data_IF_225708158479
#
_entry.id   IF_225708158479
#
_cell.length_a   1.000
_cell.length_b   1.000
_cell.length_c   1.000
_cell.angle_alpha   90.00
_cell.angle_beta   90.00
_cell.angle_gamma   90.00
#
_symmetry.space_group_name_H-M   'P 1'
#
loop_
_entity.id
_entity.type
_entity.pdbx_description
1 polymer ?
#
# COMPACT_ATOMS: atom_id res chain seq x y z
N UNK A 1 -7.50 -21.17 -4.68
CA UNK A 1 -6.81 -20.75 -5.74
C UNK A 1 -6.13 -19.60 -4.95
N UNK A 2 -4.80 -20.01 -5.59
CA UNK A 2 -3.59 -18.79 -4.72
C UNK A 2 -3.54 -18.10 -5.67
N UNK A 3 -4.28 -17.36 -6.48
CA UNK A 3 -4.09 -16.66 -7.30
C UNK A 3 -3.93 -14.78 -6.87
N UNK A 4 -4.93 -14.72 -5.42
CA UNK A 4 -3.82 -13.95 -4.86
C UNK A 4 -2.46 -14.05 -4.09
N UNK A 5 -1.83 -15.01 -3.91
CA UNK A 5 -0.62 -14.60 -3.38
C UNK A 5 -0.22 -14.76 -5.22
N UNK A 6 -0.53 -15.14 -6.42
CA UNK A 6 -0.30 -14.92 -7.57
C UNK A 6 -0.17 -13.82 -7.82
N UNK A 7 -0.99 -12.96 -7.67
CA UNK A 7 -1.39 -11.39 -8.71
C UNK A 7 -0.69 -10.74 -7.47
N UNK A 8 -0.65 -10.53 -6.15
CA UNK A 8 -0.10 -10.11 -5.41
C UNK A 8 1.49 -10.31 -5.91
N UNK A 9 1.59 -11.65 -5.66
CA UNK A 9 2.97 -11.94 -5.95
C UNK A 9 3.62 -11.77 -7.37
N UNK A 10 3.08 -11.60 -8.47
CA UNK A 10 3.33 -11.31 -9.99
C UNK A 10 3.76 -9.80 -10.08
N UNK A 11 2.72 -8.89 -9.54
CA UNK A 11 2.68 -7.61 -9.57
C UNK A 11 3.81 -6.75 -8.38
N UNK A 12 3.72 -7.21 -7.11
CA UNK A 12 4.25 -6.91 -5.98
C UNK A 12 5.68 -7.35 -5.43
N UNK A 13 5.70 -9.05 -5.33
CA UNK A 13 6.75 -9.93 -5.04
C UNK A 13 8.11 -9.79 -6.14
N UNK A 14 7.34 -9.97 -7.39
CA UNK A 14 8.11 -10.03 -8.19
C UNK A 14 9.69 -9.28 -7.96
N UNK A 15 10.67 -10.53 -8.28
CA UNK A 15 12.24 -9.69 -8.19
C UNK A 15 12.91 -10.13 -7.22
N UNK A 16 11.68 -9.91 -6.03
CA UNK A 16 12.54 -9.83 -4.43
C UNK A 16 12.18 -11.27 -3.21
N UNK A 17 10.81 -11.11 -3.51
CA UNK A 17 10.21 -12.00 -2.75
C UNK A 17 10.00 -13.68 -2.73
N UNK A 18 9.54 -13.34 -4.19
CA UNK A 18 8.99 -14.82 -4.65
C UNK A 18 10.44 -15.59 -4.16
N UNK A 19 11.68 -15.39 -4.72
CA UNK A 19 12.99 -15.85 -4.54
C UNK A 19 13.06 -16.73 -2.91
N UNK A 20 12.84 -15.53 -2.25
CA UNK A 20 12.86 -16.07 -1.26
C UNK A 20 11.87 -16.53 0.28
N UNK A 21 10.65 -16.45 -1.00
CA UNK A 21 9.84 -17.03 0.01
C UNK A 21 9.19 -16.61 1.02
N UNK A 22 9.61 -15.09 1.04
CA UNK A 22 9.17 -14.23 2.42
C UNK A 22 8.42 -13.01 2.02
N UNK A 23 7.40 -12.93 2.55
CA UNK A 23 6.73 -11.48 2.25
C UNK A 23 7.54 -9.75 2.92
N UNK A 24 8.26 -10.19 3.97
CA UNK A 24 9.13 -8.90 4.31
C UNK A 24 10.50 -9.52 4.50
N UNK A 25 11.41 -8.65 3.59
CA UNK A 25 12.95 -8.88 3.67
C UNK A 25 13.64 -8.38 5.50
N UNK A 26 14.67 -9.22 5.32
CA UNK A 26 15.03 -8.60 7.02
C UNK A 26 15.75 -7.13 6.84
N UNK A 27 14.99 -6.65 8.27
CA UNK A 27 15.13 -5.55 8.73
C UNK A 27 14.43 -4.39 8.12
N UNK A 28 13.42 -5.08 7.57
CA UNK A 28 12.21 -3.73 7.08
C UNK A 28 11.79 -3.11 8.45
N UNK A 29 11.51 -3.94 9.66
CA UNK A 29 10.97 -3.59 10.44
C UNK A 29 11.34 -2.11 11.45
N UNK A 30 12.93 -2.83 11.46
CA UNK A 30 13.89 -1.71 11.74
C UNK A 30 13.71 -0.33 11.53
N UNK A 31 13.99 -0.60 10.00
CA UNK A 31 13.80 0.77 9.07
C UNK A 31 12.36 1.33 9.65
N UNK A 32 11.23 0.86 9.11
CA UNK A 32 9.82 0.76 9.35
C UNK A 32 9.98 1.96 10.75
N UNK A 33 10.39 1.60 11.96
CA UNK A 33 10.09 2.06 13.20
C UNK A 33 10.82 2.79 13.54
N UNK A 34 12.55 3.32 13.04
CA UNK A 34 13.23 3.77 13.02
C UNK A 34 12.73 5.31 11.61
N UNK A 35 12.28 5.02 10.46
CA UNK A 35 12.71 5.87 9.22
C UNK A 35 11.30 6.24 9.07
N UNK A 36 10.20 4.91 9.14
CA UNK A 36 8.49 5.91 9.14
C UNK A 36 8.16 6.67 9.50
N UNK A 37 7.10 7.82 8.90
CA UNK A 37 6.82 8.75 9.53
C UNK A 37 4.97 8.07 9.20
N UNK A 38 4.40 7.23 8.19
CA UNK A 38 3.00 7.10 8.21
C UNK A 38 3.19 5.49 7.64
N UNK A 39 2.35 4.83 8.29
CA UNK A 39 2.07 3.65 8.02
C UNK A 39 0.40 3.16 7.11
N UNK A 40 0.05 3.29 5.92
CA UNK A 40 -1.07 3.31 5.20
C UNK A 40 -1.51 1.90 4.81
N UNK A 41 -2.17 1.12 5.83
CA UNK A 41 -2.89 -0.40 6.08
C UNK A 41 -4.05 0.10 4.72
N UNK A 42 -3.87 -1.23 3.32
CA UNK A 42 -4.48 -0.73 2.43
C UNK A 42 -5.23 -2.24 2.22
N UNK A 43 -6.28 -2.61 2.33
CA UNK A 43 -7.05 -3.70 2.59
C UNK A 43 -6.31 -4.92 3.07
N UNK A 44 -6.11 -4.34 4.65
CA UNK A 44 -5.39 -4.67 5.05
C UNK A 44 -5.46 -4.94 6.74
N UNK A 45 -5.96 -6.61 7.12
CA UNK A 45 -6.20 -6.80 8.77
C UNK A 45 -5.62 -8.35 9.66
N UNK A 46 -4.49 -7.90 9.29
CA UNK A 46 -3.58 -8.62 10.19
C UNK A 46 -3.96 -9.15 11.67
N UNK A 47 -4.78 -8.02 12.26
CA UNK A 47 -5.18 -8.83 13.82
C UNK A 47 -6.30 -9.91 13.29
N UNK A 48 -7.43 -9.93 12.50
CA UNK A 48 -8.17 -10.94 12.34
C UNK A 48 -7.73 -11.88 11.48
N UNK A 49 -6.54 -11.99 10.04
CA UNK A 49 -6.45 -12.29 9.28
C UNK A 49 -5.04 -13.15 9.12
N UNK A 50 -4.38 -12.78 10.33
CA UNK A 50 -2.86 -13.05 11.20
C UNK A 50 -2.73 -14.85 11.19
N UNK A 51 -2.82 -15.48 10.58
CA UNK A 51 -2.97 -17.10 10.85
C UNK A 51 -1.82 -17.24 11.97
N UNK A 52 -1.31 -18.51 11.88
CA UNK A 52 -0.97 -18.98 13.13
C UNK A 52 0.02 -18.74 13.39
N UNK A 53 0.94 -17.97 12.83
CA UNK A 53 2.70 -17.85 12.68
C UNK A 53 2.78 -16.68 12.29
N UNK A 54 3.53 -15.94 13.69
CA UNK A 54 3.49 -14.77 13.88
C UNK A 54 2.69 -14.06 14.17
N UNK A 55 1.42 -14.41 14.47
CA UNK A 55 0.47 -13.35 14.28
C UNK A 55 0.50 -12.45 15.33
N UNK A 56 0.63 -13.13 16.92
CA UNK A 56 1.13 -12.22 18.34
C UNK A 56 2.11 -11.10 18.18
N UNK A 57 3.40 -11.68 17.46
CA UNK A 57 4.45 -10.93 17.86
C UNK A 57 4.19 -9.78 16.58
N UNK A 58 3.41 -9.96 15.65
CA UNK A 58 3.09 -8.99 14.86
C UNK A 58 2.15 -8.09 15.34
N UNK A 59 1.23 -8.48 15.68
CA UNK A 59 0.14 -7.29 16.52
C UNK A 59 1.59 -6.54 17.28
N UNK A 60 2.32 -7.09 18.37
CA UNK A 60 3.34 -6.20 19.52
C UNK A 60 4.03 -5.39 18.60
N UNK A 61 4.32 -5.68 17.63
CA UNK A 61 5.15 -4.82 16.35
C UNK A 61 4.47 -3.88 15.83
N UNK A 62 3.00 -3.82 15.23
CA UNK A 62 2.60 -3.21 14.98
C UNK A 62 1.43 -1.93 16.24
N UNK A 63 1.56 -2.40 17.08
CA UNK A 63 1.47 -1.53 18.16
C UNK A 63 2.85 -0.71 18.91
N UNK A 64 3.90 -1.49 18.52
CA UNK A 64 4.70 -0.45 18.94
C UNK A 64 5.02 0.61 17.89
N UNK A 65 5.08 0.06 16.99
CA UNK A 65 4.77 1.51 15.42
C UNK A 65 3.79 2.52 15.77
N UNK A 66 3.12 2.14 16.60
CA UNK A 66 2.05 2.64 17.13
C UNK A 66 2.24 3.67 18.04
N UNK A 67 2.99 3.08 19.45
CA UNK A 67 3.40 3.43 20.45
C UNK A 67 4.34 4.65 20.28
N UNK A 68 5.33 4.25 19.03
CA UNK A 68 6.74 5.30 18.78
C UNK A 68 5.91 6.49 18.27
N UNK A 69 4.85 6.38 17.65
CA UNK A 69 4.06 7.49 17.10
C UNK A 69 4.38 8.12 15.56
N UNK A 70 4.23 6.44 15.10
CA UNK A 70 4.06 6.46 13.36
C UNK A 70 2.85 6.39 13.05
N UNK A 71 2.14 7.28 12.51
CA UNK A 71 0.51 8.13 11.91
C UNK A 71 -0.09 6.79 11.09
N UNK A 72 -1.07 6.53 11.19
CA UNK A 72 -2.03 5.60 10.46
C UNK A 72 -3.11 5.70 9.98
N UNK A 73 -3.30 5.26 8.86
CA UNK A 73 -4.24 5.24 7.60
C UNK A 73 -4.81 4.19 7.60
N UNK A 74 -6.18 3.77 7.72
CA UNK A 74 -6.59 2.57 7.36
C UNK A 74 -7.55 3.14 5.99
N UNK A 75 -7.30 1.93 5.05
CA UNK A 75 -8.30 1.79 3.76
C UNK A 75 -8.74 0.65 3.45
N UNK A 76 -10.14 0.35 4.36
CA UNK A 76 -10.92 -0.68 4.30
C UNK A 76 -12.93 -0.37 4.13
N UNK A 77 -13.34 -1.59 3.51
CA UNK A 77 -14.52 -1.69 3.42
C UNK A 77 -15.23 -1.33 5.29
N UNK A 78 -14.51 -1.75 5.96
CA UNK A 78 -15.51 -1.40 7.36
C UNK A 78 -14.16 -0.88 8.27
N UNK A 79 -14.71 -0.59 9.10
CA UNK A 79 -13.77 -0.30 10.86
C UNK A 79 -13.19 -1.39 10.98
N UNK A 80 -12.20 -1.94 10.49
CA UNK A 80 -11.50 -3.99 10.88
C UNK A 80 -11.22 -3.75 12.39
N UNK A 81 -10.38 -4.73 12.62
CA UNK A 81 -9.68 -5.57 14.54
C UNK A 81 -8.46 -4.06 14.13
N UNK A 82 -7.68 -4.61 12.72
CA UNK A 82 -6.31 -3.39 12.88
C UNK A 82 -6.56 -2.10 13.15
N UNK A 83 -7.61 -1.51 12.34
CA UNK A 83 -8.44 0.12 12.58
C UNK A 83 -8.76 0.11 14.25
N UNK A 84 -9.13 -0.66 14.58
CA UNK A 84 -9.65 -0.47 16.03
C UNK A 84 -8.84 -0.43 17.41
N UNK A 85 -7.60 -1.43 16.90
CA UNK A 85 -6.92 -2.01 17.35
C UNK A 85 -5.51 -0.73 17.76
N UNK A 86 -5.35 -0.40 16.36
CA UNK A 86 -4.08 0.83 16.40
C UNK A 86 -5.03 2.34 16.07
N UNK A 87 -6.09 2.39 15.81
CA UNK A 87 -6.32 4.22 15.79
C UNK A 87 -5.86 4.45 14.59
N UNK A 88 -5.62 5.66 14.19
CA UNK A 88 -6.10 6.53 13.18
C UNK A 88 -6.86 6.66 12.54
N UNK A 89 -6.31 7.15 11.30
CA UNK A 89 -8.07 7.44 9.94
C UNK A 89 -8.43 6.39 9.33
N UNK A 90 -9.21 5.96 9.87
CA UNK A 90 -10.33 5.36 8.73
C UNK A 90 -10.56 5.63 7.46
N UNK A 91 -10.54 5.12 6.58
CA UNK A 91 -11.12 5.68 5.54
C UNK A 91 -12.00 4.35 4.84
N UNK A 92 -13.23 4.64 4.49
CA UNK A 92 -14.08 3.73 3.88
C UNK A 92 -13.93 3.45 2.45
N UNK A 93 -14.24 2.58 1.89
CA UNK A 93 -13.79 2.33 0.53
C UNK A 93 -15.56 1.31 -0.05
N UNK A 94 -15.90 1.47 -1.23
CA UNK A 94 -16.59 0.64 -1.59
C UNK A 94 -15.99 -0.71 -2.31
N UNK A 95 -16.08 -2.05 -2.51
CA UNK A 95 -14.95 -3.26 -2.25
C UNK A 95 -15.04 -3.01 -3.64
N UNK A 96 -13.75 -3.55 -4.01
CA UNK A 96 -13.51 -3.82 -5.42
C UNK A 96 -13.58 -2.45 -6.68
N UNK A 97 -13.26 -0.83 -5.50
CA UNK A 97 -13.01 0.06 -6.50
C UNK A 97 -11.29 0.62 -6.07
N UNK A 98 -10.77 -0.09 -5.34
CA UNK A 98 -9.31 0.32 -4.77
C UNK A 98 -8.68 0.58 -6.22
N UNK A 99 -8.49 0.04 -7.20
CA UNK A 99 -7.53 1.08 -8.29
C UNK A 99 -8.18 2.22 -8.62
N UNK A 100 -8.90 2.54 -8.66
CA UNK A 100 -9.52 3.56 -8.77
C UNK A 100 -9.27 5.02 -7.90
N UNK A 101 -8.92 4.48 -6.45
CA UNK A 101 -8.56 5.09 -5.27
C UNK A 101 -7.10 5.59 -5.75
N UNK A 102 -6.65 4.39 -6.02
CA UNK A 102 -4.91 4.51 -6.39
C UNK A 102 -4.35 5.08 -7.16
N UNK A 103 -5.21 4.99 -8.50
CA UNK A 103 -5.22 5.72 -9.79
C UNK A 103 -5.13 7.56 -9.56
N UNK A 104 -6.12 7.93 -8.86
CA UNK A 104 -6.52 9.64 -7.91
C UNK A 104 -5.39 9.95 -6.82
N UNK A 105 -4.37 8.83 -6.23
CA UNK A 105 -3.83 9.52 -5.26
C UNK A 105 -2.21 9.52 -6.51
N UNK A 106 -2.35 8.29 -7.55
CA UNK A 106 -0.82 8.75 -8.27
C UNK A 106 -1.35 9.92 -9.69
N UNK A 107 -2.73 10.44 -9.54
CA UNK A 107 -3.02 11.94 -10.55
C UNK A 107 -2.41 12.99 -9.78
N UNK A 108 -2.91 12.92 -8.37
CA UNK A 108 -1.97 14.09 -7.41
C UNK A 108 -0.49 14.10 -7.48
N UNK A 109 0.15 13.08 -7.22
CA UNK A 109 1.12 12.98 -7.30
C UNK A 109 1.88 13.66 -8.63
N UNK A 110 1.62 12.93 -9.89
CA UNK A 110 1.79 13.60 -11.35
C UNK A 110 2.04 14.73 -11.35
N UNK A 111 0.76 15.25 -11.10
CA UNK A 111 0.04 17.10 -10.95
C UNK A 111 0.59 17.92 -10.61
N UNK A 112 0.92 17.33 -9.05
CA UNK A 112 1.56 18.64 -7.56
C UNK A 112 2.66 18.00 -7.69
N UNK A 113 3.87 16.92 -8.77
CA UNK A 113 4.96 16.46 -8.63
C UNK A 113 5.39 16.01 -7.21
N UNK A 114 4.80 15.62 -6.56
CA UNK A 114 5.28 14.95 -4.80
C UNK A 114 5.86 13.44 -5.39
N UNK A 115 6.13 12.93 -6.09
CA UNK A 115 7.15 11.77 -6.34
C UNK A 115 8.46 11.76 -6.61
N UNK A 116 8.75 10.38 -6.42
CA UNK A 116 10.44 10.60 -6.52
C UNK A 116 10.49 10.72 -8.22
N UNK A 117 10.98 11.26 -8.83
CA UNK A 117 10.88 11.25 -10.37
C UNK A 117 12.46 10.80 -10.57
N UNK A 118 13.49 11.06 -9.82
CA UNK A 118 15.22 10.47 -10.05
C UNK A 118 15.08 9.05 -9.92
N UNK A 119 13.62 8.61 -8.84
CA UNK A 119 14.01 7.11 -8.70
C UNK A 119 13.33 5.96 -10.00
N UNK A 120 12.04 7.37 -9.96
CA UNK A 120 11.11 6.54 -11.56
C UNK A 120 12.22 6.46 -12.77
N UNK A 121 12.56 7.32 -13.15
CA UNK A 121 13.64 7.53 -14.24
C UNK A 121 15.04 6.58 -14.24
N UNK A 122 15.39 6.40 -13.13
CA UNK A 122 16.62 4.91 -12.97
C UNK A 122 15.80 3.56 -12.44
N UNK A 123 14.65 3.53 -11.66
CA UNK A 123 14.53 2.10 -11.78
C UNK A 123 12.97 1.41 -11.60
N UNK A 124 12.55 2.22 -12.81
CA UNK A 124 11.42 1.83 -13.51
C UNK A 124 11.33 1.72 -15.59
N UNK A 125 10.15 0.82 -15.75
CA UNK A 125 10.32 0.93 -16.59
C UNK A 125 8.55 1.04 -17.25
N UNK A 126 8.48 1.73 -18.48
CA UNK A 126 6.87 1.64 -18.63
C UNK A 126 6.05 2.65 -17.91
N UNK A 127 6.39 3.80 -17.36
CA UNK A 127 5.82 4.89 -16.07
C UNK A 127 5.24 5.54 -17.31
N UNK A 128 5.29 5.74 -18.59
CA UNK A 128 5.44 6.88 -19.53
C UNK A 128 3.86 5.96 -19.78
N UNK A 129 3.53 4.94 -20.05
CA UNK A 129 2.14 4.27 -20.32
C UNK A 129 1.39 4.53 -19.17
N UNK A 130 2.02 4.57 -17.72
CA UNK A 130 1.09 4.98 -16.70
C UNK A 130 0.83 6.00 -16.27
N UNK A 131 1.59 7.17 -16.83
CA UNK A 131 1.54 8.35 -17.04
C UNK A 131 0.37 8.89 -17.50
N UNK A 132 0.47 8.49 -18.91
CA UNK A 132 -0.21 8.71 -19.90
C UNK A 132 -1.84 8.76 -19.50
N UNK A 133 -1.72 7.13 -19.41
CA UNK A 133 -3.10 6.60 -19.05
C UNK A 133 -4.05 7.14 -17.17
N UNK A 134 -3.27 7.61 -16.38
CA UNK A 134 -3.83 8.19 -15.37
C UNK A 134 -3.84 9.72 -15.57
N UNK A 135 -3.28 10.41 -16.39
CA UNK A 135 -3.72 11.93 -16.88
C UNK A 135 -4.43 12.12 -17.98
N UNK A 136 -5.37 10.96 -18.45
CA UNK A 136 -5.70 11.09 -19.31
C UNK A 136 -5.24 11.01 -20.74
N UNK A 137 -3.96 11.34 -21.22
CA UNK A 137 -3.51 11.37 -22.98
C UNK A 137 -4.17 10.23 -23.48
N UNK A 138 -4.05 8.82 -22.92
CA UNK A 138 -4.68 7.41 -23.84
C UNK A 138 -6.18 7.21 -23.81
N UNK A 139 -7.64 8.00 -22.92
CA UNK A 139 -8.24 7.84 -23.15
C UNK A 139 -9.53 9.17 -23.24
N UNK A 140 -8.32 10.37 -22.98
CA UNK A 140 -9.49 11.33 -22.77
C UNK A 140 -9.87 11.98 -21.04
N UNK A 141 -9.50 10.96 -20.43
CA UNK A 141 -10.45 10.61 -19.30
C UNK A 141 -9.38 10.95 -17.94
N UNK A 142 -9.06 11.81 -17.57
CA UNK A 142 -8.19 11.87 -15.91
C UNK A 142 -8.58 11.18 -15.23
N UNK A 143 -7.60 10.50 -14.28
CA UNK A 143 -8.31 9.56 -13.27
C UNK A 143 -8.62 10.30 -12.10
N UNK A 144 -8.63 12.08 -12.26
CA UNK A 144 -8.30 13.03 -10.76
C UNK A 144 -9.48 11.92 -9.18
N UNK A 145 -9.38 12.92 -8.50
CA UNK A 145 -9.65 12.41 -6.94
C UNK A 145 -11.05 12.39 -7.37
N UNK A 146 -11.83 13.33 -8.56
CA UNK A 146 -13.33 13.80 -8.65
C UNK A 146 -13.56 12.68 -9.70
N UNK A 147 -12.79 11.70 -10.03
CA UNK A 147 -13.44 10.72 -11.42
C UNK A 147 -13.54 9.54 -10.26
N UNK A 148 -12.84 9.46 -9.16
CA UNK A 148 -12.87 8.16 -8.85
C UNK A 148 -13.78 8.20 -7.73
N UNK A 149 -14.48 9.65 -7.07
CA UNK A 149 -15.18 9.53 -6.42
C UNK A 149 -16.81 9.23 -6.13
N UNK A 150 -17.21 9.15 -7.67
CA UNK A 150 -18.50 8.26 -7.72
C UNK A 150 -18.51 7.12 -7.44
N UNK A 151 -17.43 6.05 -7.95
CA UNK A 151 -16.98 4.86 -7.82
C UNK A 151 -16.64 4.41 -6.38
N UNK A 152 -15.75 4.76 -5.45
CA UNK A 152 -15.41 4.19 -4.34
C UNK A 152 -16.27 4.93 -2.94
N UNK A 153 -17.04 5.96 -3.35
CA UNK A 153 -17.64 6.54 -2.13
C UNK A 153 -16.67 7.55 -1.47
N UNK A 154 -15.00 7.55 -2.30
CA UNK A 154 -14.26 8.34 -0.95
C UNK A 154 -14.29 9.86 -1.60
N UNK A 155 -14.77 10.81 -0.81
CA UNK A 155 -14.33 12.49 -1.14
C UNK A 155 -13.26 12.68 -1.87
N UNK A 156 -13.23 13.18 -2.98
CA UNK A 156 -12.15 13.83 -3.46
C UNK A 156 -11.01 14.69 -2.45
N UNK A 157 -11.47 15.51 -1.89
CA UNK A 157 -10.62 16.04 -0.27
C UNK A 157 -10.11 15.06 0.30
N UNK A 158 -10.80 13.95 0.55
CA UNK A 158 -9.91 13.40 1.42
C UNK A 158 -9.03 12.42 0.90
N UNK A 159 -9.12 11.94 -0.44
CA UNK A 159 -7.97 11.46 -1.52
C UNK A 159 -6.76 12.76 -1.90
N UNK A 160 -7.19 13.77 -2.27
CA UNK A 160 -6.25 15.02 -2.21
C UNK A 160 -5.49 15.14 -0.50
N UNK A 161 -5.85 15.13 0.17
CA UNK A 161 -5.31 14.86 1.86
C UNK A 161 -4.62 13.89 1.88
N UNK A 162 -4.72 12.35 1.72
CA UNK A 162 -3.83 11.17 1.65
C UNK A 162 -2.99 11.42 1.05
N UNK A 163 -3.13 11.93 -0.60
CA UNK A 163 -2.10 11.67 -1.37
C UNK A 163 -1.07 12.71 -0.94
N UNK A 164 -1.10 14.00 -0.54
CA UNK A 164 -0.30 14.85 -0.24
C UNK A 164 0.39 14.62 1.07
N UNK A 165 -0.75 13.74 1.85
CA UNK A 165 0.45 13.09 2.94
C UNK A 165 1.41 11.80 2.81
N UNK A 166 0.86 11.26 1.95
CA UNK A 166 1.81 10.09 1.59
C UNK A 166 2.76 10.38 1.32
N UNK A 167 2.55 11.37 -0.23
CA UNK A 167 3.75 11.69 -1.46
C UNK A 167 4.71 12.83 -0.34
N UNK A 168 4.40 13.57 0.75
CA UNK A 168 5.42 14.01 1.66
C UNK A 168 6.22 13.41 3.09
N UNK A 169 6.11 12.20 3.18
CA UNK A 169 6.24 11.42 4.00
C UNK A 169 6.70 10.14 3.45
N UNK A 170 7.94 9.70 4.46
CA UNK A 170 8.62 8.12 4.59
C UNK A 170 7.37 7.48 4.87
N UNK A 171 6.48 6.29 3.72
CA UNK A 171 5.31 6.06 4.29
C UNK A 171 5.55 4.15 4.30
N UNK A 172 5.29 3.23 5.17
CA UNK A 172 5.18 2.13 4.81
C UNK A 172 3.93 1.99 4.52
N UNK A 173 3.55 0.87 3.15
CA UNK A 173 2.38 0.37 2.71
C UNK A 173 2.36 -1.15 3.47
N UNK A 174 1.53 -1.14 4.30
CA UNK A 174 0.59 -2.16 5.10
C UNK A 174 -0.34 -3.01 3.93
N UNK A 175 -0.34 -3.39 2.93
CA UNK A 175 -0.59 -3.81 2.06
C UNK A 175 -0.10 -5.29 1.33
N UNK A 176 -0.95 -6.25 1.26
CA UNK A 176 -0.69 -7.61 1.09
C UNK A 176 0.29 -8.05 1.28
N UNK A 177 0.84 -9.12 1.14
CA UNK A 177 1.37 -10.36 2.05
C UNK A 177 1.62 -11.37 1.31
N UNK A 178 2.49 -12.15 2.35
CA UNK A 178 2.75 -13.93 1.62
C UNK A 178 1.98 -14.67 2.93
N UNK A 179 1.37 -15.39 3.00
CA UNK A 179 0.49 -16.62 3.93
C UNK A 179 -0.96 -16.34 3.80
N UNK A 180 -1.52 -15.80 4.74
CA UNK A 180 -2.99 -15.90 4.92
C UNK A 180 -3.18 -14.55 5.32
N UNK A 181 -2.80 -13.55 5.37
CA UNK A 181 -2.82 -12.00 5.90
C UNK A 181 -3.05 -11.31 4.96
N UNK A 182 -4.16 -11.56 3.60
CA UNK A 182 -4.18 -10.93 2.72
C UNK A 182 -5.28 -9.78 2.51
N UNK A 183 -4.78 -9.00 1.91
CA UNK A 183 -5.72 -7.45 1.42
C UNK A 183 -7.10 -8.24 0.54
N UNK A 184 -7.80 -8.03 1.04
CA UNK A 184 -9.27 -8.65 0.24
C UNK A 184 -9.30 -7.72 -0.88
N UNK A 185 -9.01 -6.70 -1.11
CA UNK A 185 -8.87 -5.99 -2.50
C UNK A 185 -8.18 -7.07 -3.44
N UNK A 186 -7.38 -7.38 -3.51
CA UNK A 186 -6.94 -8.76 -4.90
C UNK A 186 -7.62 -9.86 -4.85
N UNK A 187 -8.22 -10.21 -4.03
CA UNK A 187 -9.74 -10.95 -4.39
C UNK A 187 -10.89 -10.59 -5.24
N UNK A 188 -10.68 -9.45 -5.34
CA UNK A 188 -11.80 -8.87 -6.09
C UNK A 188 -11.72 -9.08 -8.09
N UNK A 189 -12.67 -8.76 -8.68
CA UNK A 189 -12.34 -9.12 -10.48
C UNK A 189 -11.48 -7.74 -10.65
N UNK A 190 -10.75 -6.56 -10.28
CA UNK A 190 -9.97 -5.71 -9.81
C UNK A 190 -8.46 -5.86 -9.51
N UNK A 191 -8.45 -7.41 -8.80
CA UNK A 191 -7.96 -7.55 -7.47
C UNK A 191 -6.28 -8.01 -8.31
N UNK A 192 -5.96 -7.51 -9.51
CA UNK A 192 -4.94 -8.00 -10.36
C UNK A 192 -4.09 -6.47 -10.58
N UNK A 193 -4.94 -5.29 -11.09
CA UNK A 193 -5.20 -4.12 -10.94
C UNK A 193 -4.61 -2.99 -9.50
N UNK A 194 -4.96 -3.46 -8.97
CA UNK A 194 -5.10 -3.06 -7.26
C UNK A 194 -3.53 -3.30 -6.72
N UNK A 195 -2.89 -4.83 -7.09
CA UNK A 195 -2.26 -5.13 -7.10
C UNK A 195 -0.76 -4.24 -7.88
N UNK A 196 -1.26 -4.25 -8.97
CA UNK A 196 0.01 -3.66 -9.83
C UNK A 196 -0.49 -1.94 -9.25
N UNK A 197 -1.05 -1.09 -9.28
CA UNK A 197 -1.24 -0.07 -8.64
C UNK A 197 -0.52 0.22 -7.51
N UNK A 198 -0.36 -0.66 -6.37
CA UNK A 198 0.45 -0.83 -4.90
C UNK A 198 1.98 -0.86 -5.67
N UNK A 199 1.88 -1.39 -6.49
CA UNK A 199 3.76 -1.31 -7.11
C UNK A 199 3.67 0.03 -7.46
N UNK A 200 3.07 0.47 -8.80
CA UNK A 200 3.57 1.87 -9.06
C UNK A 200 3.31 2.81 -8.10
N UNK A 201 2.11 2.85 -7.13
CA UNK A 201 2.73 3.79 -6.04
C UNK A 201 3.94 3.92 -5.58
N UNK A 202 4.50 2.61 -4.74
CA UNK A 202 5.28 2.64 -4.00
C UNK A 202 6.62 2.77 -4.90
N UNK A 203 6.86 2.43 -6.48
CA UNK A 203 8.05 2.57 -7.07
C UNK A 203 8.01 4.72 -7.56
N UNK A 204 6.75 4.81 -7.53
CA UNK A 204 6.95 6.55 -7.21
C UNK A 204 7.70 7.07 -6.41
N UNK A 205 7.20 6.48 -5.07
CA UNK A 205 7.92 7.10 -3.52
C UNK A 205 9.38 6.61 -3.59
N UNK A 206 9.50 6.25 -3.88
CA UNK A 206 11.36 5.54 -3.98
C UNK A 206 11.37 4.47 -3.17
N UNK A 207 10.49 2.76 -3.60
CA UNK A 207 10.67 1.94 -2.61
C UNK A 207 12.10 1.39 -2.02
N UNK A 208 12.57 0.97 -0.91
CA UNK A 208 13.44 0.42 -0.44
C UNK A 208 14.55 1.80 -0.22
N UNK A 209 13.93 3.32 -0.20
CA UNK A 209 14.41 4.08 0.74
C UNK A 209 13.88 4.11 2.27
N UNK A 210 14.83 4.87 2.69
CA UNK A 210 15.09 4.67 4.43
C UNK A 210 13.28 4.97 4.54
N UNK A 211 12.56 4.21 5.34
CA UNK A 211 11.02 4.01 6.14
C UNK A 211 10.20 4.14 4.75
N UNK A 212 10.60 3.78 3.39
CA UNK A 212 9.59 3.30 1.91
C UNK A 212 9.58 2.19 1.81
N UNK A 213 8.92 1.63 2.38
CA UNK A 213 8.68 -0.05 2.07
C UNK A 213 7.60 -0.52 2.18
N UNK A 214 7.13 -1.70 1.55
CA UNK A 214 5.94 -2.33 1.69
C UNK A 214 5.78 -3.61 2.91
N UNK A 215 4.72 -4.04 3.32
CA UNK A 215 4.55 -5.53 4.16
C UNK A 215 3.47 -5.38 5.12
N UNK A 216 2.78 -6.06 5.93
CA UNK A 216 1.61 -6.05 6.76
C UNK A 216 2.04 -6.01 7.97
N UNK A 217 3.71 -6.03 8.09
CA UNK A 217 4.00 -5.79 9.66
C UNK A 217 4.13 -7.40 10.57
N UNK A 218 3.44 -8.00 9.99
CA UNK A 218 3.17 -9.61 10.71
C UNK A 218 3.96 -10.35 10.75
N UNK A 219 4.76 -10.52 9.79
CA UNK A 219 6.27 -11.60 9.82
C UNK A 219 7.19 -10.71 10.17
N UNK A 220 6.94 -9.71 10.70
CA UNK A 220 7.98 -8.43 11.30
C UNK A 220 9.23 -9.54 11.56
N UNK A 221 9.91 -10.09 12.08
CA UNK A 221 11.22 -10.19 12.80
C UNK A 221 12.08 -9.74 11.01
N UNK A 222 13.14 -9.91 11.55
CA UNK A 222 14.58 -10.39 11.23
C UNK A 222 14.04 -11.56 12.15
N UNK A 223 13.72 -12.29 11.75
CA UNK A 223 13.64 -14.18 12.30
C UNK A 223 15.65 -13.73 12.38
N UNK A 224 15.60 -12.89 13.06
CA UNK A 224 17.26 -13.16 13.27
C UNK A 224 17.67 -14.84 14.10
N UNK A 225 17.62 -15.62 12.88
CA UNK A 225 18.60 -16.90 13.63
C UNK A 225 20.31 -16.91 13.19
#
# INVERSE_FOLDING_TARGET
DSWEGWYWGAAHHYGYSMRLGAAEPYGMLDDCLQQAELIVFWSSDPESTGGSYGAFEGTLRRMFARDVGIEMVHIDPHLNYTASLLGGKWIPIVPGTDPALAHAIAYVWMTEGLYDKAYVADRTTGFEKYRDYVLGAEDGVPKSPEWQEPETGVPAHTVRALARKWGTRRTYLGAGGKGTAFGGACRSATGSQWARAMVCLMAMQGLGKPGVNFGNLQYGAPIDY
#
